data_IF_503814722548
#
_entry.id   IF_503814722548
#
_cell.length_a   1.000
_cell.length_b   1.000
_cell.length_c   1.000
_cell.angle_alpha   90.00
_cell.angle_beta   90.00
_cell.angle_gamma   90.00
#
_symmetry.space_group_name_H-M   'P 1'
#
loop_
_entity.id
_entity.type
_entity.pdbx_description
1 polymer ?
#
# COMPACT_ATOMS: atom_id res chain seq x y z
N UNK A 1 5.62 -0.04 16.32
CA UNK A 1 5.14 -1.05 15.00
C UNK A 1 5.73 -1.91 15.06
N UNK A 2 6.30 -2.63 15.28
CA UNK A 2 6.29 -4.45 15.19
C UNK A 2 5.10 -5.02 15.62
N UNK A 3 4.43 -4.47 16.64
CA UNK A 3 2.98 -4.93 17.09
C UNK A 3 1.81 -5.09 15.61
N UNK A 4 1.89 -4.30 15.20
CA UNK A 4 1.14 -3.81 14.26
C UNK A 4 1.20 -4.59 12.72
N UNK A 5 2.96 -4.99 12.56
CA UNK A 5 3.18 -5.11 11.19
C UNK A 5 2.68 -7.08 11.84
N UNK A 6 3.03 -7.78 12.91
CA UNK A 6 2.70 -8.75 13.04
C UNK A 6 1.37 -9.09 13.46
N UNK A 7 0.20 -7.97 14.15
CA UNK A 7 -1.06 -8.52 13.61
C UNK A 7 -1.83 -8.28 11.95
N UNK A 8 -0.36 -7.37 11.51
CA UNK A 8 -1.19 -7.56 9.98
C UNK A 8 -0.72 -8.64 9.66
N UNK A 9 0.51 -9.76 9.88
CA UNK A 9 0.72 -10.41 9.23
C UNK A 9 -0.21 -11.94 9.40
N UNK A 10 -0.67 -11.48 11.14
CA UNK A 10 -1.94 -12.75 11.23
C UNK A 10 -3.19 -12.31 10.86
N UNK A 11 -3.48 -11.29 9.90
CA UNK A 11 -4.78 -11.26 9.17
C UNK A 11 -4.42 -11.35 7.49
N UNK A 12 -2.92 -11.42 7.23
CA UNK A 12 -3.15 -12.21 6.10
C UNK A 12 -3.17 -13.94 6.19
N UNK A 13 -3.02 -14.53 7.48
CA UNK A 13 -3.14 -15.40 7.30
C UNK A 13 -4.56 -15.93 7.23
N UNK A 14 -5.41 -15.12 8.07
CA UNK A 14 -6.73 -15.50 8.44
C UNK A 14 -7.34 -14.71 7.11
N UNK A 15 -6.81 -14.09 6.43
CA UNK A 15 -7.83 -13.88 5.04
C UNK A 15 -7.46 -14.71 3.55
N UNK A 16 -6.72 -15.82 3.81
CA UNK A 16 -6.34 -16.72 3.20
C UNK A 16 -7.20 -17.85 3.79
N UNK A 17 -7.23 -18.14 4.97
CA UNK A 17 -8.06 -19.36 5.24
C UNK A 17 -9.64 -19.14 5.23
N UNK A 18 -10.21 -17.81 5.53
CA UNK A 18 -10.96 -17.34 5.26
C UNK A 18 -11.78 -17.42 3.89
N UNK A 19 -11.08 -16.76 2.36
CA UNK A 19 -11.39 -17.33 1.10
C UNK A 19 -11.04 -18.59 1.38
N UNK A 20 -10.04 -19.54 1.61
CA UNK A 20 -10.47 -21.21 1.20
C UNK A 20 -11.74 -21.76 2.15
N UNK A 21 -12.38 -21.44 2.90
CA UNK A 21 -13.35 -22.01 3.96
C UNK A 21 -14.49 -21.34 3.14
N UNK A 22 -14.65 -20.03 2.48
CA UNK A 22 -15.83 -20.09 1.72
C UNK A 22 -16.31 -20.48 0.43
N UNK A 23 -14.95 -20.90 0.11
CA UNK A 23 -14.81 -21.16 -1.66
C UNK A 23 -15.24 -23.05 -0.95
N UNK A 24 -14.86 -23.45 -0.07
CA UNK A 24 -15.55 -24.97 0.18
C UNK A 24 -16.91 -25.31 0.87
N UNK A 25 -17.59 -23.67 1.64
CA UNK A 25 -19.11 -23.70 1.87
C UNK A 25 -19.59 -23.60 0.69
N UNK A 26 -19.19 -23.16 -0.59
CA UNK A 26 -19.62 -22.31 -1.84
C UNK A 26 -20.41 -23.91 -2.59
N UNK A 27 -19.29 -24.59 -2.60
CA UNK A 27 -18.93 -25.63 -3.36
C UNK A 27 -19.52 -26.74 -2.54
N UNK A 28 -20.09 -27.13 -0.86
CA UNK A 28 -20.95 -27.85 -0.42
C UNK A 28 -21.98 -27.79 -0.91
N UNK A 29 -22.82 -28.65 -1.18
CA UNK A 29 -24.41 -28.76 -1.60
C UNK A 29 -24.83 -30.06 -0.79
N UNK A 30 -25.26 -30.00 0.49
CA UNK A 30 -25.77 -31.06 0.98
C UNK A 30 -27.35 -30.57 0.88
N UNK A 31 -28.54 -31.34 0.83
CA UNK A 31 -29.57 -30.99 1.00
C UNK A 31 -29.88 -30.46 2.74
N UNK A 32 -29.17 -31.29 3.71
CA UNK A 32 -29.78 -31.18 4.92
C UNK A 32 -27.82 -31.35 5.34
N UNK A 33 -28.11 -30.70 6.47
CA UNK A 33 -26.89 -30.34 7.53
C UNK A 33 -27.12 -31.38 8.55
N UNK A 34 -25.72 -31.57 9.48
CA UNK A 34 -26.26 -32.41 10.60
C UNK A 34 -27.38 -32.19 11.38
N UNK A 35 -27.64 -33.23 11.92
CA UNK A 35 -28.93 -33.62 12.92
C UNK A 35 -30.03 -32.54 12.20
N UNK A 36 -30.41 -33.20 10.80
CA UNK A 36 -31.20 -32.78 10.33
C UNK A 36 -31.74 -30.93 10.04
N UNK A 37 -30.49 -30.17 10.27
CA UNK A 37 -30.26 -28.90 10.68
C UNK A 37 -30.77 -28.41 9.07
N UNK A 38 -31.29 -26.68 8.76
CA UNK A 38 -30.77 -26.41 7.56
C UNK A 38 -29.94 -26.19 6.79
N UNK A 39 -29.74 -26.86 5.42
CA UNK A 39 -28.59 -26.66 4.52
C UNK A 39 -27.32 -25.10 4.41
N UNK A 40 -28.61 -24.07 5.36
CA UNK A 40 -27.59 -22.98 5.48
C UNK A 40 -26.64 -22.83 6.72
N UNK A 41 -27.46 -23.61 7.85
CA UNK A 41 -26.50 -24.43 9.09
C UNK A 41 -25.09 -24.65 8.62
N UNK A 42 -24.42 -25.17 7.35
CA UNK A 42 -23.68 -25.85 7.45
C UNK A 42 -22.83 -25.53 5.84
N UNK A 43 -23.76 -25.33 4.88
CA UNK A 43 -22.72 -25.25 3.59
C UNK A 43 -23.70 -23.42 3.10
N UNK A 44 -22.96 -23.63 2.02
CA UNK A 44 -23.38 -22.16 1.11
C UNK A 44 -23.00 -20.52 2.21
N UNK A 45 -22.91 -19.84 1.05
CA UNK A 45 -22.35 -18.77 1.82
C UNK A 45 -23.25 -17.07 2.07
N UNK A 46 -23.43 -16.96 3.31
CA UNK A 46 -24.49 -15.53 3.35
C UNK A 46 -23.96 -14.40 3.00
N UNK A 47 -24.09 -13.72 1.66
CA UNK A 47 -23.26 -12.09 1.65
C UNK A 47 -24.42 -11.76 1.84
N UNK A 48 -24.42 -10.12 1.67
CA UNK A 48 -25.21 -8.48 1.85
C UNK A 48 -24.60 -8.05 0.52
N UNK A 49 -24.75 -7.31 -0.28
CA UNK A 49 -24.27 -6.05 -1.17
C UNK A 49 -24.96 -5.07 -0.34
N UNK A 50 -23.96 -4.02 -0.63
CA UNK A 50 -23.67 -2.89 0.30
C UNK A 50 -24.24 -1.50 -0.79
N UNK A 51 -25.20 -0.71 -0.69
CA UNK A 51 -25.21 0.44 -1.27
C UNK A 51 -23.57 1.39 -1.23
N UNK A 52 -22.75 2.30 -2.40
CA UNK A 52 -21.92 2.79 -2.21
C UNK A 52 -21.91 3.83 -1.18
N UNK A 53 -22.68 4.54 -0.85
CA UNK A 53 -23.12 5.71 0.29
C UNK A 53 -23.13 5.09 1.49
N UNK A 54 -23.28 3.89 2.07
CA UNK A 54 -23.38 3.16 2.46
C UNK A 54 -22.10 2.09 3.45
N UNK A 55 -21.13 2.32 2.47
CA UNK A 55 -19.72 1.11 2.15
C UNK A 55 -19.34 1.54 3.74
N UNK A 56 -19.32 2.81 4.37
CA UNK A 56 -18.57 2.99 5.37
C UNK A 56 -19.24 2.65 6.51
N UNK A 57 -20.65 2.27 6.57
CA UNK A 57 -21.50 1.65 7.79
C UNK A 57 -22.07 0.54 7.76
N UNK A 58 -21.48 -0.41 7.04
CA UNK A 58 -21.95 -1.11 6.36
C UNK A 58 -23.15 -2.52 7.03
N UNK A 59 -22.10 -2.45 8.33
CA UNK A 59 -22.94 -3.16 9.33
C UNK A 59 -24.32 -2.63 9.99
N UNK A 60 -24.63 -0.91 9.97
CA UNK A 60 -25.78 -0.52 10.31
C UNK A 60 -26.64 -0.91 9.18
N UNK A 61 -28.21 -1.00 10.17
CA UNK A 61 -29.51 -0.75 9.21
C UNK A 61 -29.54 -0.12 8.29
N UNK A 62 -30.39 -0.42 6.98
CA UNK A 62 -31.19 0.60 6.98
C UNK A 62 -33.21 1.01 7.04
N UNK A 63 -33.07 1.87 6.58
CA UNK A 63 -35.16 2.11 6.70
C UNK A 63 -35.57 0.75 6.52
N UNK A 64 -35.24 0.33 5.68
CA UNK A 64 -36.43 -1.00 5.59
C UNK A 64 -36.31 -1.97 6.21
N UNK A 65 -34.74 -2.36 6.53
CA UNK A 65 -34.43 -3.49 7.38
C UNK A 65 -34.33 -3.23 8.87
N UNK A 66 -35.03 -2.06 9.17
CA UNK A 66 -35.55 -1.73 10.75
C UNK A 66 -36.50 -1.77 10.91
N UNK A 67 -37.67 -1.49 9.90
CA UNK A 67 -38.77 -1.31 9.84
C UNK A 67 -39.76 -2.88 9.83
N UNK A 68 -38.32 -4.21 8.84
CA UNK A 68 -39.13 -5.18 9.12
C UNK A 68 -38.91 -6.57 10.31
N UNK A 69 -37.50 -5.39 10.98
CA UNK A 69 -36.67 -6.23 12.01
C UNK A 69 -35.72 -7.46 11.89
N UNK A 70 -35.38 -7.00 9.91
CA UNK A 70 -35.00 -8.20 9.27
C UNK A 70 -33.72 -7.87 8.34
N UNK A 71 -32.29 -8.33 8.41
CA UNK A 71 -31.69 -8.04 7.41
C UNK A 71 -31.82 -9.02 5.97
N UNK A 72 -32.05 -9.04 4.91
CA UNK A 72 -32.05 -9.20 3.81
C UNK A 72 -31.09 -9.73 3.20
N UNK A 73 -30.42 -11.08 3.20
CA UNK A 73 -29.22 -11.87 2.41
C UNK A 73 -28.97 -12.54 1.28
N UNK A 74 -28.62 -12.46 0.57
CA UNK A 74 -28.00 -13.70 -0.96
C UNK A 74 -27.51 -14.56 0.10
N UNK A 75 -28.13 -16.06 -0.65
CA UNK A 75 -27.38 -17.15 -0.13
C UNK A 75 -26.92 -17.90 -1.47
N UNK A 76 -25.47 -17.80 -1.25
CA UNK A 76 -24.97 -18.35 -2.65
C UNK A 76 -24.19 -20.14 -2.52
N UNK A 77 -24.44 -20.90 -3.51
CA UNK A 77 -24.64 -21.94 -3.34
C UNK A 77 -24.43 -22.68 -4.77
N UNK A 78 -23.72 -23.51 -5.33
CA UNK A 78 -22.77 -24.19 -6.94
C UNK A 78 -24.32 -24.51 -7.55
N UNK A 79 -25.09 -25.10 -6.83
CA UNK A 79 -25.91 -25.76 -7.25
C UNK A 79 -27.31 -24.52 -7.57
N UNK A 80 -27.22 -23.53 -6.89
CA UNK A 80 -28.17 -22.36 -6.64
C UNK A 80 -28.02 -20.95 -8.11
N UNK A 81 -29.11 -20.50 -8.61
CA UNK A 81 -28.76 -19.84 -9.26
C UNK A 81 -29.97 -18.58 -8.56
N UNK A 82 -29.92 -17.19 -9.12
CA UNK A 82 -28.56 -16.65 -9.44
C UNK A 82 -27.13 -16.46 -8.39
N UNK A 83 -26.38 -16.98 -8.84
CA UNK A 83 -25.30 -16.48 -8.14
C UNK A 83 -24.84 -15.28 -7.72
N UNK A 84 -25.37 -14.59 -6.62
CA UNK A 84 -25.49 -13.30 -6.32
C UNK A 84 -24.04 -12.45 -6.41
N UNK A 85 -24.41 -11.46 -5.49
CA UNK A 85 -22.98 -10.45 -5.58
C UNK A 85 -23.15 -9.19 -6.77
N UNK A 86 -24.32 -9.16 -6.90
CA UNK A 86 -25.05 -8.23 -8.32
C UNK A 86 -23.90 -6.85 -8.63
N UNK A 87 -22.68 -7.00 -8.50
CA UNK A 87 -22.02 -6.22 -9.59
C UNK A 87 -21.72 -5.10 -8.39
N UNK A 88 -22.01 -5.15 -7.09
CA UNK A 88 -22.45 -4.30 -5.92
C UNK A 88 -20.78 -5.48 -4.54
N UNK A 89 -20.14 -4.14 -4.07
CA UNK A 89 -19.38 -4.64 -3.24
C UNK A 89 -20.50 -4.66 -1.87
N UNK A 90 -19.71 -5.52 -0.96
CA UNK A 90 -20.37 -5.89 0.61
C UNK A 90 -19.99 -6.75 1.19
N UNK A 91 -20.22 -7.82 2.44
CA UNK A 91 -20.00 -8.49 3.31
C UNK A 91 -20.48 -10.02 3.64
N UNK A 92 -20.03 -10.76 3.88
CA UNK A 92 -20.02 -12.23 4.35
C UNK A 92 -20.64 -12.68 5.94
N UNK A 93 -21.69 -13.18 5.85
CA UNK A 93 -21.42 -13.61 7.37
C UNK A 93 -21.12 -14.89 7.58
N UNK A 94 -20.47 -14.97 8.61
CA UNK A 94 -20.49 -16.53 9.32
C UNK A 94 -21.05 -17.59 8.99
N UNK A 95 -20.61 -18.87 9.16
CA UNK A 95 -21.75 -19.63 8.97
C UNK A 95 -22.10 -19.77 10.40
N UNK A 96 -23.17 -20.37 10.55
CA UNK A 96 -24.24 -20.17 11.99
C UNK A 96 -23.52 -21.30 13.12
N UNK A 97 -22.95 -22.28 12.66
CA UNK A 97 -21.73 -23.00 13.38
C UNK A 97 -20.35 -21.73 14.05
N UNK A 98 -19.98 -21.37 13.04
CA UNK A 98 -18.34 -20.80 13.45
C UNK A 98 -19.43 -19.26 14.43
N UNK A 99 -20.11 -18.43 13.49
CA UNK A 99 -20.82 -17.18 14.88
C UNK A 99 -21.35 -18.06 15.91
N UNK A 100 -22.02 -19.03 16.19
CA UNK A 100 -22.02 -19.68 17.73
C UNK A 100 -21.05 -19.96 18.21
N UNK A 101 -19.81 -21.20 17.49
CA UNK A 101 -18.47 -20.83 18.58
C UNK A 101 -17.74 -19.75 18.92
N UNK A 102 -18.21 -18.32 17.84
CA UNK A 102 -17.31 -17.09 18.30
C UNK A 102 -18.04 -16.25 19.56
N UNK A 103 -19.57 -16.86 19.68
CA UNK A 103 -20.81 -16.14 20.47
C UNK A 103 -21.10 -14.80 19.92
N UNK A 104 -21.53 -15.20 18.71
CA UNK A 104 -21.60 -13.99 17.60
C UNK A 104 -22.84 -14.62 16.94
N UNK A 105 -23.81 -15.26 17.52
CA UNK A 105 -24.96 -16.17 17.16
C UNK A 105 -25.93 -14.95 16.21
N UNK A 106 -27.05 -15.52 15.46
CA UNK A 106 -28.02 -14.73 14.52
C UNK A 106 -28.55 -15.80 14.35
N UNK A 107 -29.89 -14.92 14.41
CA UNK A 107 -31.22 -15.78 14.10
C UNK A 107 -31.82 -15.46 12.65
N UNK A 108 -31.88 -16.68 12.04
CA UNK A 108 -32.89 -16.73 10.62
C UNK A 108 -34.58 -17.07 10.85
N UNK A 109 -34.88 -15.62 10.53
CA UNK A 109 -36.43 -15.54 10.75
C UNK A 109 -36.94 -15.98 9.62
N UNK A 110 -36.97 -16.49 8.84
CA UNK A 110 -37.53 -16.62 7.11
C UNK A 110 -36.42 -17.18 6.02
N UNK A 111 -36.54 -17.75 5.19
CA UNK A 111 -36.36 -17.80 4.45
C UNK A 111 -37.10 -18.02 2.88
N UNK A 112 -37.50 -16.98 2.45
CA UNK A 112 -38.30 -16.42 0.72
C UNK A 112 -38.23 -17.44 -0.05
N UNK A 113 -37.02 -17.77 -0.47
CA UNK A 113 -36.91 -18.52 -1.55
C UNK A 113 -35.58 -19.57 -1.56
N UNK A 114 -35.30 -20.28 -2.17
CA UNK A 114 -33.54 -21.17 -1.95
C UNK A 114 -32.98 -20.25 -2.22
N UNK A 115 -32.25 -18.77 -2.78
CA UNK A 115 -31.27 -18.01 -2.87
C UNK A 115 -31.43 -16.60 -1.85
N UNK A 116 -32.56 -16.61 -1.08
CA UNK A 116 -32.44 -15.45 -0.04
C UNK A 116 -32.77 -15.87 1.43
N UNK A 117 -32.21 -15.22 2.47
CA UNK A 117 -32.32 -16.24 3.71
C UNK A 117 -32.79 -14.34 4.40
N UNK A 118 -33.79 -13.88 5.50
CA UNK A 118 -33.55 -13.33 6.05
C UNK A 118 -33.14 -13.26 7.42
N UNK A 119 -32.23 -12.89 7.99
CA UNK A 119 -31.61 -12.86 9.45
C UNK A 119 -32.41 -11.74 10.20
N UNK A 120 -32.06 -11.84 11.27
CA UNK A 120 -33.00 -10.29 12.56
C UNK A 120 -32.36 -9.37 12.43
N UNK A 121 -32.71 -8.30 12.49
CA UNK A 121 -31.79 -6.91 13.30
C UNK A 121 -30.76 -7.30 14.02
N UNK A 122 -29.45 -6.62 14.14
CA UNK A 122 -28.79 -7.10 15.53
C UNK A 122 -28.25 -5.76 16.21
N UNK A 123 -27.64 -5.87 17.06
CA UNK A 123 -27.16 -4.84 17.41
C UNK A 123 -25.57 -3.79 16.72
N UNK A 124 -26.08 -2.62 16.12
CA UNK A 124 -25.38 -2.33 15.36
C UNK A 124 -24.86 -0.91 15.59
N UNK A 125 -24.98 -1.08 16.99
CA UNK A 125 -23.98 0.14 17.81
C UNK A 125 -23.08 -0.68 18.46
N UNK A 126 -23.02 -2.26 18.49
CA UNK A 126 -22.08 -3.33 18.88
C UNK A 126 -20.96 -4.09 17.47
N UNK A 127 -20.38 -3.33 16.45
CA UNK A 127 -19.90 -3.89 15.58
C UNK A 127 -19.34 -5.22 15.57
N UNK A 128 -18.12 -4.85 16.45
CA UNK A 128 -17.70 -6.56 17.00
C UNK A 128 -18.06 -7.77 17.41
N UNK A 129 -19.98 -7.81 17.42
CA UNK A 129 -20.46 -8.84 17.99
C UNK A 129 -21.35 -9.45 16.94
N UNK A 130 -21.11 -8.16 15.74
CA UNK A 130 -21.53 -9.10 14.28
C UNK A 130 -20.93 -9.89 13.98
N UNK A 131 -21.76 -10.78 13.30
CA UNK A 131 -21.57 -12.47 12.63
C UNK A 131 -20.48 -12.00 11.34
N UNK A 132 -20.16 -11.26 11.14
CA UNK A 132 -19.18 -10.56 10.18
C UNK A 132 -18.16 -11.13 9.79
N UNK A 133 -17.60 -12.31 8.47
CA UNK A 133 -16.22 -12.76 8.50
C UNK A 133 -15.39 -12.26 7.23
N UNK A 134 -15.86 -11.84 6.50
CA UNK A 134 -15.51 -10.85 5.16
C UNK A 134 -15.69 -9.67 4.75
N UNK A 135 -15.37 -8.71 3.93
CA UNK A 135 -15.78 -7.60 2.80
C UNK A 135 -15.30 -8.49 1.80
N UNK A 136 -16.41 -7.84 0.57
CA UNK A 136 -15.72 -8.54 -1.05
C UNK A 136 -16.42 -7.15 -1.70
N UNK A 137 -15.67 -7.43 -2.74
CA UNK A 137 -15.67 -6.75 -3.88
C UNK A 137 -15.81 -7.47 -5.26
N UNK A 138 -16.88 -6.58 -6.34
CA UNK A 138 -16.69 -7.95 -7.61
C UNK A 138 -15.87 -7.61 -8.47
N UNK A 139 -15.40 -8.98 -9.53
CA UNK A 139 -14.59 -8.56 -10.29
C UNK A 139 -15.14 -7.67 -11.59
N UNK A 140 -13.98 -6.83 -12.14
CA UNK A 140 -14.52 -6.40 -13.24
C UNK A 140 -14.77 -4.90 -12.90
N UNK A 141 -15.71 -4.63 -11.62
CA UNK A 141 -16.15 -2.80 -11.35
C UNK A 141 -14.87 -2.27 -11.08
N UNK A 142 -14.82 -1.33 -11.41
CA UNK A 142 -13.23 -0.36 -11.50
C UNK A 142 -13.07 0.09 -10.46
N UNK A 143 -13.77 0.48 -9.11
CA UNK A 143 -13.98 1.57 -7.86
C UNK A 143 -14.17 0.71 -6.91
N UNK A 144 -14.81 -0.46 -6.75
CA UNK A 144 -15.23 -1.35 -6.00
C UNK A 144 -14.14 -1.95 -5.09
N UNK A 145 -12.80 -1.57 -5.06
CA UNK A 145 -11.96 -2.29 -4.35
C UNK A 145 -11.50 -1.42 -3.70
N UNK A 146 -11.81 0.06 -4.20
CA UNK A 146 -11.68 1.01 -3.20
C UNK A 146 -12.74 1.74 -2.17
N UNK A 147 -14.01 0.67 -2.92
CA UNK A 147 -15.23 0.60 -1.51
C UNK A 147 -15.10 0.06 -0.66
N UNK A 148 -14.46 -1.57 -0.95
CA UNK A 148 -14.35 -2.59 0.00
C UNK A 148 -12.99 -2.05 0.39
N UNK A 149 -12.00 -1.24 0.69
CA UNK A 149 -11.04 -0.57 1.51
C UNK A 149 -11.56 0.48 2.17
N UNK A 150 -12.55 1.17 1.75
CA UNK A 150 -13.56 2.16 2.49
C UNK A 150 -14.06 1.60 3.59
N UNK A 151 -14.62 0.45 3.82
CA UNK A 151 -15.36 -0.55 4.35
C UNK A 151 -14.83 -1.09 5.69
N UNK A 152 -13.74 -1.71 5.14
CA UNK A 152 -12.07 -2.30 6.07
C UNK A 152 -11.73 -1.19 7.05
N UNK A 153 -11.15 -0.23 6.42
CA UNK A 153 -10.70 1.35 7.61
C UNK A 153 -12.08 1.55 8.10
N UNK A 154 -13.57 1.69 7.75
CA UNK A 154 -14.15 2.06 8.90
C UNK A 154 -14.24 0.92 9.71
N UNK A 155 -14.67 0.00 9.43
CA UNK A 155 -14.41 -1.17 10.46
C UNK A 155 -13.71 -1.33 11.70
N UNK A 156 -12.47 -1.14 11.11
CA UNK A 156 -10.99 -1.21 11.87
C UNK A 156 -11.16 -0.15 12.71
N UNK A 157 -11.64 1.25 12.37
CA UNK A 157 -11.67 2.18 13.52
C UNK A 157 -13.01 1.92 14.20
N UNK A 158 -13.48 1.10 14.30
CA UNK A 158 -14.50 0.82 15.17
C UNK A 158 -14.00 -0.23 16.08
N UNK A 159 -13.97 -1.27 15.54
CA UNK A 159 -13.43 -2.41 15.98
C UNK A 159 -12.06 -3.30 16.70
N UNK A 160 -11.28 -2.42 15.91
CA UNK A 160 -9.80 -2.59 15.91
C UNK A 160 -9.62 -3.90 15.05
N UNK A 161 -10.26 -4.93 14.71
CA UNK A 161 -9.86 -5.83 14.02
C UNK A 161 -10.01 -5.77 12.45
N UNK A 162 -8.98 -6.64 11.47
CA UNK A 162 -9.44 -6.57 10.46
C UNK A 162 -10.51 -7.57 9.64
N UNK A 163 -10.98 -6.90 8.83
CA UNK A 163 -12.12 -7.82 7.89
C UNK A 163 -11.14 -8.32 6.53
N UNK A 164 -10.40 -9.56 6.14
CA UNK A 164 -10.27 -9.87 5.05
C UNK A 164 -11.43 -9.15 3.75
N UNK A 165 -10.46 -8.52 2.87
CA UNK A 165 -11.14 -7.83 1.73
C UNK A 165 -10.87 -9.10 0.89
N UNK A 166 -11.75 -9.55 0.34
CA UNK A 166 -11.93 -10.62 -1.12
C UNK A 166 -12.63 -10.28 -2.22
N UNK A 167 -11.86 -10.68 -3.35
CA UNK A 167 -12.32 -10.31 -4.63
C UNK A 167 -13.35 -11.87 -4.95
N UNK A 168 -14.55 -10.95 -4.99
CA UNK A 168 -16.03 -12.01 -6.05
C UNK A 168 -15.80 -12.13 -7.16
N UNK A 169 -15.44 -13.42 -7.54
CA UNK A 169 -15.50 -13.90 -9.08
C UNK A 169 -17.41 -14.07 -9.17
N UNK A 170 -17.89 -13.89 -9.35
CA UNK A 170 -19.39 -14.19 -9.63
C UNK A 170 -20.29 -15.61 -11.05
N UNK A 171 -19.06 -15.20 -11.89
CA UNK A 171 -18.67 -16.66 -13.01
C UNK A 171 -18.48 -17.94 -12.01
N UNK A 172 -17.48 -18.01 -11.27
CA UNK A 172 -17.49 -19.37 -10.69
C UNK A 172 -17.92 -19.56 -9.51
N UNK A 173 -18.59 -20.88 -10.11
CA UNK A 173 -19.34 -21.94 -9.18
C UNK A 173 -19.07 -22.34 -7.80
N UNK A 174 -17.66 -22.67 -7.86
CA UNK A 174 -16.81 -23.27 -6.92
C UNK A 174 -15.43 -22.83 -5.92
N UNK A 175 -15.53 -21.73 -7.21
CA UNK A 175 -13.86 -21.10 -6.25
C UNK A 175 -14.16 -19.05 -6.66
N UNK A 176 -15.48 -18.73 -5.89
CA UNK A 176 -15.60 -17.45 -6.14
C UNK A 176 -15.08 -16.45 -5.19
N UNK A 177 -14.53 -17.15 -4.36
CA UNK A 177 -13.56 -15.86 -3.51
C UNK A 177 -12.06 -15.88 -3.52
N UNK A 178 -10.94 -14.76 -4.19
CA UNK A 178 -10.21 -14.39 -4.16
C UNK A 178 -9.50 -13.53 -3.10
N UNK A 179 -8.33 -14.25 -2.54
CA UNK A 179 -7.40 -13.07 -1.60
C UNK A 179 -6.29 -12.58 -2.18
N UNK A 180 -6.27 -11.40 -2.02
CA UNK A 180 -4.62 -10.82 -2.43
C UNK A 180 -4.24 -9.91 -1.43
N UNK A 181 -3.12 -9.99 -0.90
CA UNK A 181 -2.10 -9.72 -0.15
C UNK A 181 -2.23 -7.76 -0.39
N UNK A 182 -2.08 -7.70 -1.19
CA UNK A 182 -1.97 -6.33 -2.05
C UNK A 182 -3.67 -5.66 -1.95
N UNK A 183 -4.82 -6.26 -2.07
CA UNK A 183 -6.01 -5.44 -1.90
C UNK A 183 -6.32 -4.67 -0.22
N UNK A 184 -5.29 -5.20 0.46
CA UNK A 184 -5.43 -5.24 2.25
C UNK A 184 -4.95 -4.18 2.79
N UNK A 185 -5.99 -3.19 3.49
CA UNK A 185 -5.22 -1.60 3.64
C UNK A 185 -3.77 -2.38 4.80
N UNK A 186 -3.68 -2.96 5.53
CA UNK A 186 -2.84 -3.52 6.66
C UNK A 186 -1.96 -3.98 5.92
N UNK A 187 -1.98 -4.66 5.18
CA UNK A 187 -0.42 -4.35 3.47
C UNK A 187 0.74 -3.39 4.28
N UNK A 188 -0.05 -2.57 3.83
CA UNK A 188 1.10 -1.15 4.23
C UNK A 188 1.72 -0.96 5.93
N UNK A 189 1.40 -1.34 7.29
CA UNK A 189 2.33 -1.78 8.07
C UNK A 189 3.44 -2.69 7.65
N UNK A 190 3.21 -3.65 7.35
CA UNK A 190 4.42 -4.43 6.75
C UNK A 190 5.55 -3.51 5.71
N UNK A 191 5.18 -2.96 5.16
CA UNK A 191 5.76 -1.73 4.01
C UNK A 191 6.26 -0.61 4.43
N UNK A 192 5.72 -0.44 5.90
CA UNK A 192 6.02 0.74 6.78
C UNK A 192 7.19 0.11 7.47
N UNK A 193 7.00 -1.45 8.06
CA UNK A 193 8.17 -1.83 8.79
C UNK A 193 9.29 -2.01 7.76
N UNK A 194 9.11 -2.52 6.90
CA UNK A 194 10.48 -2.90 5.79
C UNK A 194 10.96 -1.56 5.29
N UNK A 195 10.46 -0.28 5.30
CA UNK A 195 10.79 1.03 5.08
C UNK A 195 11.88 1.23 6.46
N UNK A 196 11.85 0.97 7.17
CA UNK A 196 12.18 1.59 8.66
C UNK A 196 13.57 0.38 8.83
N UNK A 197 13.43 -0.75 8.52
CA UNK A 197 14.59 -1.64 8.38
C UNK A 197 15.34 -1.26 7.51
N UNK A 198 15.49 -1.15 6.36
CA UNK A 198 16.27 -0.22 5.28
C UNK A 198 16.55 0.74 5.38
N UNK A 199 16.03 1.80 6.23
CA UNK A 199 16.23 3.33 6.86
C UNK A 199 17.39 2.89 7.77
N UNK A 200 17.43 2.28 8.78
CA UNK A 200 18.02 1.44 10.18
C UNK A 200 19.37 0.86 9.35
N UNK A 201 19.76 0.32 8.10
CA UNK A 201 20.46 -0.85 8.31
C UNK A 201 21.89 0.67 7.32
N UNK A 202 22.91 0.51 7.70
CA UNK A 202 23.83 1.46 7.54
C UNK A 202 24.94 0.87 6.88
N UNK A 203 24.57 -0.70 6.47
CA UNK A 203 25.84 -1.39 5.85
C UNK A 203 26.06 -0.33 4.29
N UNK A 204 27.78 -0.13 4.11
CA UNK A 204 28.06 0.31 3.59
C UNK A 204 28.24 -0.29 2.37
N UNK A 205 27.91 -1.06 2.12
CA UNK A 205 27.44 -2.30 0.83
C UNK A 205 26.38 -3.36 1.04
N UNK A 206 25.95 -3.67 -0.67
CA UNK A 206 25.10 -4.72 -0.55
C UNK A 206 25.68 -5.87 -0.44
N UNK A 207 25.02 -7.53 -0.61
CA UNK A 207 25.48 -8.98 -1.69
C UNK A 207 26.30 -8.43 -2.48
N UNK A 208 27.48 -9.18 -2.89
CA UNK A 208 28.48 -9.10 -3.63
C UNK A 208 29.15 -8.03 -4.32
N UNK A 209 29.45 -7.34 -3.12
CA UNK A 209 30.21 -6.07 -2.63
C UNK A 209 29.25 -5.06 -3.57
N UNK A 210 28.19 -4.67 -3.93
CA UNK A 210 27.15 -3.72 -4.84
C UNK A 210 26.84 -2.44 -3.77
N UNK A 211 26.70 -1.28 -4.62
CA UNK A 211 26.49 0.02 -3.70
C UNK A 211 24.88 -0.34 -2.89
N UNK A 212 25.35 0.58 -1.35
CA UNK A 212 24.26 0.41 -0.36
C UNK A 212 22.82 0.63 -1.24
N UNK A 213 22.70 1.30 -1.91
CA UNK A 213 21.65 1.40 -2.43
C UNK A 213 20.77 0.89 -3.45
N UNK A 214 21.19 -0.04 -3.55
CA UNK A 214 20.93 -1.20 -3.59
C UNK A 214 19.48 -2.19 -2.94
N UNK A 215 20.11 -2.75 -1.55
CA UNK A 215 19.47 -3.28 -0.52
C UNK A 215 19.02 -2.08 0.69
N UNK A 216 19.50 -1.29 0.95
CA UNK A 216 19.18 -0.22 2.07
C UNK A 216 18.84 1.28 2.06
N UNK A 217 18.97 1.94 2.89
CA UNK A 217 18.40 3.23 2.34
C UNK A 217 17.13 3.25 1.98
N UNK A 218 16.57 4.30 1.46
CA UNK A 218 15.14 4.59 1.07
C UNK A 218 15.16 5.94 0.08
N UNK A 219 14.79 5.74 -1.09
CA UNK A 219 14.50 6.61 -2.31
C UNK A 219 13.39 7.16 -2.88
N UNK A 220 13.50 8.60 -2.42
CA UNK A 220 12.18 9.30 -2.12
C UNK A 220 12.28 10.49 -2.95
N UNK A 221 11.06 10.87 -3.83
CA UNK A 221 10.90 11.90 -4.76
C UNK A 221 9.90 12.58 -4.40
N UNK A 222 9.58 14.13 -4.13
CA UNK A 222 8.92 15.40 -3.81
C UNK A 222 8.61 15.59 -5.48
N UNK A 223 7.12 15.66 -5.61
CA UNK A 223 6.85 15.86 -6.77
C UNK A 223 5.49 17.16 -6.84
N UNK A 224 5.06 16.76 -5.73
CA UNK A 224 3.58 18.37 -5.29
C UNK A 224 2.99 16.65 -6.23
N UNK A 225 1.29 17.62 -6.50
CA UNK A 225 0.29 16.87 -7.39
C UNK A 225 -0.53 17.97 -7.49
N UNK A 226 -1.26 17.45 -9.10
CA UNK A 226 -2.37 18.43 -9.68
C UNK A 226 -2.40 17.58 -10.81
N UNK A 227 -3.94 17.99 -11.21
CA UNK A 227 -4.85 17.46 -12.29
C UNK A 227 -3.81 17.53 -13.42
N UNK A 228 -2.97 18.39 -14.17
CA UNK A 228 -2.34 19.13 -15.11
C UNK A 228 -1.32 17.90 -15.22
N UNK A 229 -0.46 17.16 -14.22
CA UNK A 229 0.64 15.75 -14.46
C UNK A 229 0.44 14.59 -13.74
N UNK A 230 0.99 13.94 -14.06
CA UNK A 230 1.16 12.75 -12.91
C UNK A 230 2.22 12.44 -12.18
N UNK A 231 1.94 12.58 -10.83
CA UNK A 231 3.68 12.92 -9.95
C UNK A 231 4.67 11.68 -10.89
N UNK A 232 4.56 10.49 -11.23
CA UNK A 232 5.39 9.52 -11.56
C UNK A 232 5.75 9.79 -12.83
N UNK A 233 5.24 11.12 -13.63
CA UNK A 233 5.66 11.33 -15.17
C UNK A 233 7.27 12.19 -14.82
N UNK A 234 8.61 12.64 -15.59
CA UNK A 234 9.57 12.89 -15.53
C UNK A 234 8.73 14.18 -16.11
N UNK A 235 9.02 15.94 -16.01
CA UNK A 235 8.73 16.95 -16.06
C UNK A 235 9.74 16.69 -17.58
N UNK A 236 9.68 17.74 -18.38
CA UNK A 236 9.93 17.73 -19.76
C UNK A 236 11.67 18.34 -19.97
N UNK A 237 11.99 19.12 -18.57
CA UNK A 237 13.29 19.63 -17.40
C UNK A 237 13.95 18.41 -17.88
N UNK A 238 13.27 17.08 -17.15
CA UNK A 238 13.89 16.08 -16.39
C UNK A 238 14.06 15.06 -17.78
N UNK A 239 13.49 14.96 -18.28
CA UNK A 239 13.89 14.22 -19.53
C UNK A 239 15.03 14.72 -20.99
N UNK A 240 15.02 15.76 -20.88
CA UNK A 240 15.72 16.65 -21.87
C UNK A 240 17.59 16.86 -21.49
N UNK A 241 17.69 16.43 -19.56
CA UNK A 241 18.94 16.18 -18.85
C UNK A 241 18.96 14.37 -18.87
N UNK A 242 18.09 13.94 -19.02
CA UNK A 242 18.00 12.35 -18.40
C UNK A 242 18.27 12.25 -16.65
N UNK A 243 17.73 13.12 -16.06
CA UNK A 243 18.33 13.31 -14.59
C UNK A 243 16.64 14.10 -14.45
N UNK A 244 16.36 12.67 -12.89
CA UNK A 244 15.04 13.03 -12.45
C UNK A 244 15.82 12.88 -10.31
N UNK A 245 15.55 14.19 -10.07
CA UNK A 245 16.16 14.13 -8.48
C UNK A 245 15.36 13.17 -7.65
N UNK A 246 16.30 12.78 -6.72
CA UNK A 246 15.40 12.08 -5.38
C UNK A 246 16.29 12.27 -4.08
N UNK A 247 15.73 12.34 -3.03
CA UNK A 247 16.61 12.10 -2.06
C UNK A 247 17.09 11.01 -1.71
N UNK A 248 17.97 10.22 -0.94
CA UNK A 248 19.02 9.18 -0.66
C UNK A 248 18.48 9.27 1.19
N UNK A 249 17.73 8.65 1.88
CA UNK A 249 17.24 8.48 3.23
C UNK A 249 17.64 7.29 4.01
N UNK A 250 18.83 6.93 4.86
CA UNK A 250 19.40 6.51 5.69
C UNK A 250 19.77 6.82 7.47
N UNK A 251 20.18 6.01 8.08
CA UNK A 251 20.14 7.01 9.77
C UNK A 251 21.00 7.59 10.01
N UNK A 252 22.38 7.04 8.79
CA UNK A 252 23.99 7.85 8.95
C UNK A 252 23.85 9.25 8.04
N UNK A 253 22.75 9.28 6.83
CA UNK A 253 22.85 10.34 6.08
C UNK A 253 22.53 11.65 6.67
N UNK A 254 21.12 11.67 7.70
CA UNK A 254 21.32 13.28 8.18
C UNK A 254 20.68 13.74 7.54
N UNK A 255 19.71 12.97 6.30
CA UNK A 255 18.35 13.82 6.28
C UNK A 255 17.36 14.65 6.73
N UNK A 256 17.17 15.48 6.89
CA UNK A 256 16.15 16.19 7.64
C UNK A 256 14.72 16.52 7.22
N UNK A 257 14.93 16.97 5.83
CA UNK A 257 13.99 17.30 4.95
C UNK A 257 14.25 17.07 3.12
N UNK A 258 12.85 17.07 2.84
CA UNK A 258 12.98 16.34 1.51
C UNK A 258 13.06 18.02 0.41
N UNK A 259 13.66 17.93 -0.68
CA UNK A 259 13.27 19.39 -1.64
C UNK A 259 11.92 19.98 -1.42
N UNK A 260 11.56 20.95 -1.20
CA UNK A 260 10.27 21.83 -1.31
C UNK A 260 9.33 20.76 -0.01
N UNK A 261 9.38 20.39 0.37
CA UNK A 261 8.84 19.54 1.46
C UNK A 261 6.86 19.21 0.62
N UNK A 262 6.99 18.60 -0.80
CA UNK A 262 5.73 18.69 -1.33
C UNK A 262 5.56 16.62 -1.18
N UNK A 263 4.30 16.30 -1.01
CA UNK A 263 3.77 15.11 -1.25
C UNK A 263 4.68 14.23 -2.78
N UNK A 264 5.11 12.96 -2.74
CA UNK A 264 5.49 12.54 -4.21
C UNK A 264 5.30 11.16 -3.85
N UNK A 265 6.49 10.51 -4.30
CA UNK A 265 6.45 8.82 -3.82
C UNK A 265 7.91 8.34 -3.53
N UNK A 266 7.69 7.29 -3.20
CA UNK A 266 8.87 5.63 -2.97
C UNK A 266 9.00 4.75 -4.12
N UNK A 267 10.44 4.68 -3.92
CA UNK A 267 11.02 3.33 -4.49
C UNK A 267 11.69 2.26 -3.98
N UNK A 268 11.36 1.22 -4.81
CA UNK A 268 12.11 0.08 -4.27
C UNK A 268 13.39 0.43 -4.05
N UNK A 269 14.16 -0.53 -3.68
CA UNK A 269 15.99 -0.57 -4.27
C UNK A 269 15.63 -0.61 -5.91
N UNK A 270 16.48 -0.04 -5.93
CA UNK A 270 17.26 -0.26 -7.53
C UNK A 270 17.62 -1.59 -8.02
N UNK A 271 17.76 -2.66 -7.06
CA UNK A 271 18.45 -4.34 -7.53
C UNK A 271 16.79 -4.82 -8.21
N UNK A 272 15.64 -4.44 -7.62
CA UNK A 272 14.16 -4.83 -7.48
C UNK A 272 14.20 -4.63 -8.64
N UNK A 273 13.68 -6.40 -9.43
CA UNK A 273 13.40 -6.42 -10.93
C UNK A 273 12.04 -5.79 -11.18
N UNK A 274 11.95 -5.25 -11.81
CA UNK A 274 10.96 -4.50 -12.48
C UNK A 274 10.75 -4.07 -14.28
N UNK A 275 9.84 -3.96 -14.89
CA UNK A 275 9.95 -4.17 -16.03
C UNK A 275 11.10 -2.74 -17.02
N UNK A 276 10.63 -1.28 -15.61
CA UNK A 276 11.37 0.03 -16.09
C UNK A 276 12.57 0.13 -15.07
N UNK A 277 13.53 -0.52 -14.66
CA UNK A 277 14.52 -0.21 -13.44
C UNK A 277 15.08 1.36 -13.06
N UNK A 278 15.28 1.70 -11.87
CA UNK A 278 15.34 2.78 -11.77
C UNK A 278 17.32 2.55 -11.61
N UNK A 279 17.52 3.88 -12.94
CA UNK A 279 18.86 3.88 -12.97
C UNK A 279 19.89 4.85 -12.12
N UNK A 280 20.38 5.16 -11.18
CA UNK A 280 20.85 5.72 -10.72
C UNK A 280 22.07 6.42 -11.48
N UNK A 281 22.51 7.34 -11.50
CA UNK A 281 23.79 7.83 -12.50
C UNK A 281 24.81 8.26 -12.13
N UNK A 282 24.04 9.55 -10.95
CA UNK A 282 25.23 9.92 -10.04
C UNK A 282 24.60 10.89 -8.51
N UNK A 283 25.16 10.96 -7.38
CA UNK A 283 25.12 11.30 -6.42
C UNK A 283 25.65 12.61 -5.87
N UNK A 284 24.72 13.30 -5.25
CA UNK A 284 25.58 14.38 -4.53
C UNK A 284 25.04 14.49 -3.26
N UNK A 285 25.98 14.89 -2.04
CA UNK A 285 25.88 15.03 -1.11
C UNK A 285 25.00 16.44 -0.58
N UNK A 286 24.75 17.19 -1.35
CA UNK A 286 23.90 18.53 -1.11
C UNK A 286 22.68 18.59 -2.11
N UNK A 287 22.69 19.98 -2.20
CA UNK A 287 21.58 20.21 -3.42
C UNK A 287 22.76 20.91 -4.45
N UNK A 288 22.15 20.26 -5.58
CA UNK A 288 23.09 20.15 -6.55
C UNK A 288 22.39 21.27 -7.94
N UNK A 289 21.85 21.75 -7.37
CA UNK A 289 20.98 22.27 -8.30
C UNK A 289 20.55 21.65 -9.65
N UNK A 290 20.77 20.37 -9.69
CA UNK A 290 20.93 19.70 -11.17
C UNK A 290 19.70 19.98 -12.45
N UNK A 291 18.75 21.27 -11.83
CA UNK A 291 17.62 21.31 -12.69
C UNK A 291 18.50 22.50 -13.44
N UNK A 292 19.45 23.01 -13.24
CA UNK A 292 19.75 23.86 -14.38
C UNK A 292 21.29 23.29 -14.82
N UNK A 293 21.76 22.22 -14.49
CA UNK A 293 23.25 21.19 -14.31
C UNK A 293 23.26 20.84 -15.89
N UNK A 294 23.60 20.83 -17.35
CA UNK A 294 24.19 20.01 -18.29
C UNK A 294 23.85 18.70 -17.95
N UNK A 295 23.13 17.40 -18.18
CA UNK A 295 22.76 16.26 -18.28
C UNK A 295 22.52 15.71 -16.78
N UNK A 296 22.30 16.55 -15.46
CA UNK A 296 22.06 16.74 -14.16
C UNK A 296 23.28 15.97 -13.37
N UNK A 297 24.16 15.79 -14.28
CA UNK A 297 25.61 14.63 -13.60
C UNK A 297 26.86 15.96 -14.03
N UNK A 298 27.63 15.81 -13.21
CA UNK A 298 28.82 16.70 -13.24
C UNK A 298 30.13 15.80 -13.64
N UNK A 299 31.45 16.60 -14.15
CA UNK A 299 32.43 15.88 -14.10
C UNK A 299 32.64 15.00 -12.45
N UNK A 300 32.86 13.63 -12.51
CA UNK A 300 33.22 13.17 -11.73
C UNK A 300 34.19 13.22 -10.58
N UNK A 301 33.79 12.90 -9.10
CA UNK A 301 34.57 13.27 -8.27
C UNK A 301 35.75 12.65 -8.18
N UNK A 302 35.64 11.23 -8.59
CA UNK A 302 37.42 10.28 -9.18
C UNK A 302 38.03 10.94 -10.00
N UNK A 303 37.34 11.44 -11.41
CA UNK A 303 38.39 12.16 -12.19
C UNK A 303 38.70 13.41 -11.76
N UNK A 304 38.51 14.13 -10.59
CA UNK A 304 39.04 14.95 -9.71
C UNK A 304 40.21 14.54 -8.98
N UNK A 305 40.64 12.89 -8.89
CA UNK A 305 42.00 12.79 -7.66
C UNK A 305 40.30 13.06 -6.45
N UNK A 306 39.34 12.67 -6.21
CA UNK A 306 38.47 12.74 -5.31
C UNK A 306 38.00 10.82 -4.58
N UNK A 307 38.61 10.78 -3.56
CA UNK A 307 38.52 9.27 -3.42
C UNK A 307 38.30 9.34 -2.10
N UNK A 308 38.48 10.05 -1.51
CA UNK A 308 38.52 10.55 0.67
C UNK A 308 37.22 11.83 0.75
N UNK A 309 36.89 11.27 1.72
CA UNK A 309 36.19 12.42 2.64
C UNK A 309 37.14 13.69 2.43
N UNK A 310 38.11 13.56 3.28
CA UNK A 310 39.63 14.59 3.62
C UNK A 310 39.21 15.33 2.33
N UNK A 311 39.53 14.26 0.96
CA UNK A 311 40.32 15.05 -0.45
C UNK A 311 38.50 16.52 -0.57
N UNK A 312 37.46 15.76 -0.67
CA UNK A 312 36.14 16.50 -0.85
C UNK A 312 36.04 17.48 0.34
N UNK A 313 36.49 17.43 1.35
CA UNK A 313 36.29 18.58 2.35
C UNK A 313 37.39 19.58 1.96
N UNK A 314 38.58 19.52 1.96
CA UNK A 314 39.67 19.77 1.52
C UNK A 314 39.36 20.88 0.44
N UNK A 315 38.76 20.52 -0.65
CA UNK A 315 38.25 20.80 -1.97
C UNK A 315 36.94 22.26 -1.83
N UNK A 316 35.53 21.51 -0.85
CA UNK A 316 34.50 22.04 -1.01
C UNK A 316 33.40 22.71 0.12
N UNK A 317 34.76 22.83 1.39
CA UNK A 317 34.84 23.13 2.31
C UNK A 317 33.30 22.12 3.50
N UNK A 318 32.52 23.16 3.85
CA UNK A 318 31.06 22.30 4.39
C UNK A 318 29.57 22.34 4.01
N UNK A 319 30.11 23.98 2.84
CA UNK A 319 28.74 23.68 2.21
C UNK A 319 28.52 22.78 0.99
N UNK A 320 29.60 22.22 0.25
CA UNK A 320 29.38 21.38 -0.42
C UNK A 320 28.76 22.27 -2.22
N UNK A 321 29.00 23.45 -1.95
CA UNK A 321 28.45 23.99 -3.12
C UNK A 321 28.82 23.75 -4.70
N UNK A 322 28.66 23.80 -5.56
CA UNK A 322 29.50 23.46 -7.06
C UNK A 322 29.83 21.94 -6.85
N UNK A 323 29.85 21.14 -6.03
CA UNK A 323 30.49 19.63 -6.07
C UNK A 323 30.89 18.75 -7.21
N UNK A 324 31.50 18.55 -7.45
CA UNK A 324 31.61 17.11 -8.14
C UNK A 324 30.68 16.19 -8.26
N UNK A 325 30.13 15.56 -9.12
CA UNK A 325 29.07 14.00 -9.31
C UNK A 325 29.88 12.68 -8.73
N UNK A 326 29.39 12.73 -7.67
CA UNK A 326 29.72 10.81 -7.23
C UNK A 326 29.08 9.96 -8.07
N UNK A 327 30.31 9.35 -9.88
CA UNK A 327 29.41 8.98 -11.00
C UNK A 327 29.16 7.44 -10.60
N UNK A 328 28.14 6.82 -11.15
CA UNK A 328 27.59 5.52 -11.02
C UNK A 328 27.65 4.99 -12.62
N UNK A 329 27.98 5.82 -13.74
CA UNK A 329 28.20 5.29 -14.85
C UNK A 329 29.81 5.56 -14.78
N UNK A 330 29.99 4.64 -15.80
CA UNK A 330 29.41 3.53 -16.77
C UNK A 330 28.77 2.32 -16.12
N UNK A 331 29.16 1.95 -14.55
CA UNK A 331 28.90 1.01 -13.79
C UNK A 331 29.07 1.47 -12.20
N UNK A 332 27.87 0.96 -11.28
CA UNK A 332 27.90 1.13 -10.05
C UNK A 332 29.19 0.83 -9.57
N UNK A 333 29.40 1.85 -8.77
CA UNK A 333 30.71 2.38 -7.59
C UNK A 333 30.50 2.86 -6.40
N UNK A 334 30.23 1.62 -5.61
CA UNK A 334 29.63 1.36 -4.44
C UNK A 334 30.73 2.46 -2.94
N UNK A 335 32.58 2.23 -3.57
CA UNK A 335 33.41 2.89 -3.13
C UNK A 335 33.12 4.98 -3.05
N UNK A 336 32.93 5.14 -4.58
CA UNK A 336 32.24 6.46 -4.65
C UNK A 336 30.85 6.75 -4.62
N UNK A 337 29.84 5.75 -4.08
CA UNK A 337 28.73 6.29 -3.55
C UNK A 337 28.58 6.18 -2.08
N UNK A 338 29.56 5.33 -1.16
CA UNK A 338 29.58 5.28 -0.11
C UNK A 338 30.57 6.66 0.79
N UNK A 339 31.20 7.07 -0.37
CA UNK A 339 31.95 8.26 0.16
C UNK A 339 31.00 9.47 0.01
N UNK A 340 30.17 9.39 -0.96
CA UNK A 340 29.01 10.33 -0.87
C UNK A 340 28.17 10.34 0.39
N UNK A 341 27.78 9.15 0.74
CA UNK A 341 27.39 9.06 2.29
C UNK A 341 28.14 9.47 3.44
N UNK A 342 29.13 10.03 3.01
CA UNK A 342 30.26 9.90 4.54
C UNK A 342 30.48 11.24 4.44
N UNK A 343 30.77 11.95 3.65
CA UNK A 343 30.69 13.47 3.10
C UNK A 343 29.99 13.68 3.98
N UNK A 344 28.40 13.51 4.32
CA UNK A 344 27.38 14.39 5.05
C UNK A 344 27.58 14.35 6.67
N UNK A 345 28.37 13.55 7.10
CA UNK A 345 28.24 13.03 9.13
C UNK A 345 27.56 14.18 9.48
N UNK A 346 27.64 15.64 9.00
CA UNK A 346 27.26 16.60 9.66
C UNK A 346 27.16 17.88 8.45
N UNK A 347 26.33 17.60 7.36
CA UNK A 347 26.35 19.00 6.69
C UNK A 347 24.96 18.72 5.71
N UNK A 348 24.10 20.01 5.69
CA UNK A 348 23.28 19.86 4.98
C UNK A 348 21.64 19.64 5.47
N UNK A 349 20.55 20.33 4.36
CA UNK A 349 19.37 19.66 4.96
C UNK A 349 19.26 18.76 4.24
N UNK A 350 19.54 18.24 3.13
CA UNK A 350 18.61 17.18 1.78
C UNK A 350 19.91 16.98 0.94
N UNK A 351 20.01 15.97 0.58
CA UNK A 351 20.98 15.51 -0.29
C UNK A 351 20.19 15.32 -1.83
N UNK A 352 20.63 15.09 -2.87
CA UNK A 352 20.43 15.20 -4.35
C UNK A 352 20.88 13.16 -5.22
N UNK A 353 20.03 12.72 -5.57
CA UNK A 353 20.50 11.75 -5.90
C UNK A 353 19.43 11.76 -7.49
N UNK A 354 20.56 11.28 -8.49
CA UNK A 354 19.61 11.79 -9.88
C UNK A 354 19.49 10.44 -10.75
N UNK A 355 18.52 9.90 -10.50
CA UNK A 355 17.93 8.71 -11.48
C UNK A 355 17.60 9.06 -12.96
N UNK A 356 17.83 8.23 -13.79
CA UNK A 356 17.70 8.26 -15.24
C UNK A 356 16.02 8.63 -15.63
N UNK A 357 16.26 9.64 -16.43
CA UNK A 357 14.74 9.24 -17.01
C UNK A 357 14.31 8.44 -17.05
N UNK A 358 12.50 8.68 -17.39
CA UNK A 358 12.32 6.96 -17.96
C UNK A 358 11.16 7.69 -19.28
N UNK A 359 10.55 6.55 -19.92
CA UNK A 359 9.12 6.99 -20.62
C UNK A 359 8.17 7.46 -19.59
N UNK A 360 7.34 8.51 -20.32
CA UNK A 360 5.97 9.36 -19.74
C UNK A 360 5.09 7.79 -19.54
N UNK A 361 3.88 7.85 -18.80
CA UNK A 361 2.44 6.94 -18.51
C UNK A 361 3.04 5.84 -18.66
N UNK A 362 4.05 5.15 -17.65
CA UNK A 362 3.86 3.84 -17.47
C UNK A 362 4.22 3.21 -16.08
N UNK A 363 3.23 3.91 -14.76
CA UNK A 363 3.27 3.55 -13.87
C UNK A 363 3.87 2.01 -13.06
N UNK A 364 2.81 1.29 -13.76
CA UNK A 364 3.21 -0.10 -13.36
C UNK A 364 4.29 -0.72 -13.82
N UNK A 365 5.35 0.26 -14.48
CA UNK A 365 6.68 -0.46 -14.77
C UNK A 365 7.84 0.05 -13.99
N UNK A 366 7.47 0.91 -12.97
CA UNK A 366 8.39 1.63 -12.39
C UNK A 366 8.27 0.79 -10.85
N UNK A 367 9.53 0.90 -10.05
CA UNK A 367 9.78 0.59 -8.67
C UNK A 367 9.05 1.39 -7.93
N UNK A 368 7.77 1.82 -7.90
CA UNK A 368 6.98 2.35 -6.89
C UNK A 368 6.06 1.40 -6.01
N UNK A 369 6.71 1.91 -4.51
CA UNK A 369 6.50 1.12 -3.50
C UNK A 369 5.37 1.49 -2.71
N UNK A 370 5.41 2.78 -2.53
CA UNK A 370 4.35 4.07 -1.52
C UNK A 370 4.13 5.28 -2.49
N UNK A 371 3.34 5.73 -2.10
CA UNK A 371 2.92 7.63 -1.76
C UNK A 371 3.32 7.38 -0.66
N UNK A 372 4.01 9.28 -0.41
CA UNK A 372 4.32 9.61 0.75
C UNK A 372 3.71 11.00 0.97
N UNK A 373 3.62 11.49 2.03
CA UNK A 373 3.50 13.03 2.93
C UNK A 373 4.66 13.18 3.79
N UNK A 374 5.32 14.18 4.19
CA UNK A 374 5.89 14.36 5.01
C UNK A 374 4.85 15.03 6.11
N UNK A 375 5.68 14.44 7.58
CA UNK A 375 4.77 15.01 9.13
C UNK A 375 4.01 16.22 9.20
N UNK A 376 5.12 17.38 8.10
CA UNK A 376 4.42 18.94 8.14
C UNK A 376 3.03 19.02 7.42
N UNK A 377 2.93 18.33 6.74
CA UNK A 377 1.17 18.35 5.48
C UNK A 377 1.39 17.66 4.64
N UNK A 378 0.37 17.98 3.57
CA UNK A 378 0.18 17.27 1.44
C UNK A 378 -0.02 16.22 1.85
N UNK A 379 -0.78 16.05 2.94
CA UNK A 379 -1.78 15.23 2.73
C UNK A 379 -3.13 14.65 1.69
N UNK A 380 -3.33 16.59 1.06
CA UNK A 380 -4.24 16.35 -0.25
C UNK A 380 -3.50 16.33 -1.06
N UNK A 381 -2.44 16.30 -1.56
CA UNK A 381 -1.49 15.58 -2.81
C UNK A 381 -0.83 14.13 -2.89
N UNK A 382 -0.79 13.39 -1.16
CA UNK A 382 -0.72 12.35 -1.25
C UNK A 382 -2.24 11.35 -1.82
N UNK A 383 -2.92 12.07 -1.26
CA UNK A 383 -4.46 11.48 -1.59
C UNK A 383 -4.71 11.66 -2.87
N UNK A 384 -4.64 12.90 -3.35
CA UNK A 384 -4.82 13.14 -5.26
C UNK A 384 -3.51 12.24 -5.51
N UNK A 385 -2.52 11.65 -5.57
CA UNK A 385 -1.22 11.07 -6.45
C UNK A 385 -1.89 9.65 -6.48
N UNK A 386 -2.72 9.15 -4.85
CA UNK A 386 -3.23 7.80 -4.70
C UNK A 386 -4.36 7.03 -5.88
N UNK A 387 -5.09 8.76 -6.07
CA UNK A 387 -6.19 7.91 -6.22
C UNK A 387 -5.56 8.53 -8.39
N UNK A 388 -5.22 8.71 -8.40
CA UNK A 388 -4.54 9.44 -10.02
C UNK A 388 -4.14 7.60 -10.15
N UNK A 389 -3.22 7.32 -9.47
CA UNK A 389 -2.52 5.95 -9.76
C UNK A 389 -3.41 5.03 -9.52
N UNK A 390 -4.44 4.65 -8.73
CA UNK A 390 -5.43 3.89 -8.91
C UNK A 390 -6.44 3.50 -10.12
N UNK A 391 -6.21 4.87 -10.29
CA UNK A 391 -7.48 4.79 -11.72
C UNK A 391 -6.38 4.71 -13.03
N UNK A 392 -4.92 4.50 -13.07
CA UNK A 392 -4.22 4.24 -14.02
C UNK A 392 -3.90 3.11 -13.91
N UNK A 393 -3.74 2.23 -13.06
CA UNK A 393 -3.27 0.90 -13.00
C UNK A 393 -4.25 0.07 -12.44
N UNK A 394 -5.48 0.70 -11.49
CA UNK A 394 -6.16 -0.47 -10.67
C UNK A 394 -5.49 -1.07 -9.54
N UNK A 395 -4.36 -0.76 -8.88
CA UNK A 395 -3.95 -1.01 -8.02
C UNK A 395 -3.93 -0.07 -6.83
N UNK A 396 -3.89 -1.09 -5.52
CA UNK A 396 -3.95 0.22 -4.54
C UNK A 396 -2.42 0.50 -4.46
N UNK A 397 -1.92 1.67 -3.51
CA UNK A 397 -0.68 1.61 -3.00
C UNK A 397 -0.31 2.60 -1.78
N UNK A 398 -0.08 2.09 -1.37
CA UNK A 398 0.03 2.72 0.15
C UNK A 398 0.59 4.02 0.31
N UNK A 399 0.03 4.58 1.26
CA UNK A 399 0.17 6.11 1.28
C UNK A 399 1.19 6.33 3.17
N UNK A 400 2.17 6.55 2.79
CA UNK A 400 3.10 6.46 3.64
C UNK A 400 3.73 8.08 4.69
N UNK A 401 3.10 8.15 5.96
CA UNK A 401 3.79 9.39 6.59
C UNK A 401 4.99 9.02 6.71
N UNK A 402 5.89 10.13 6.43
CA UNK A 402 7.16 10.04 6.99
C UNK A 402 7.61 11.45 7.42
N UNK A 403 8.25 11.06 8.39
CA UNK A 403 8.87 11.90 9.43
C UNK A 403 10.24 11.91 9.73
N UNK A 404 10.69 12.90 8.67
CA UNK A 404 12.46 12.73 8.71
C UNK A 404 13.05 13.49 10.08
N UNK A 405 12.76 14.46 10.92
CA UNK A 405 13.03 14.83 12.15
C UNK A 405 13.03 14.08 13.22
N UNK A 406 11.89 13.01 13.40
CA UNK A 406 12.22 11.69 14.27
C UNK A 406 13.70 10.98 13.99
N UNK A 407 14.13 11.38 15.09
CA UNK A 407 15.68 10.58 15.35
C UNK A 407 16.30 9.15 14.83
N UNK A 408 17.06 8.50 14.84
CA UNK A 408 16.72 6.91 14.87
C UNK A 408 16.19 5.45 14.65
N UNK A 409 14.81 6.61 15.12
CA UNK A 409 13.66 5.76 15.33
C UNK A 409 12.88 5.71 14.15
N UNK A 410 11.25 5.43 14.16
CA UNK A 410 10.59 5.12 13.47
C UNK A 410 10.17 5.96 12.38
N UNK A 411 10.85 6.03 11.42
CA UNK A 411 10.72 7.46 10.33
C UNK A 411 9.39 7.28 9.34
N UNK A 412 9.14 6.28 8.58
CA UNK A 412 8.05 5.86 8.07
C UNK A 412 6.80 4.68 8.51
N UNK A 413 5.76 5.83 8.69
CA UNK A 413 4.65 5.47 9.21
C UNK A 413 3.59 5.34 8.51
N UNK A 414 2.52 4.32 8.25
CA UNK A 414 1.52 3.74 7.96
C UNK A 414 0.31 4.18 8.53
N UNK A 415 -0.72 4.59 8.09
CA UNK A 415 -2.04 5.27 9.03
C UNK A 415 -2.86 4.52 8.25
N UNK A 416 -3.77 3.80 8.38
CA UNK A 416 -5.22 3.53 7.78
C UNK A 416 -5.86 4.35 7.17
N UNK A 417 -6.08 5.52 8.25
CA UNK A 417 -7.22 7.08 8.23
C UNK A 417 -6.53 8.04 6.93
N UNK A 418 -5.09 7.79 6.07
CA UNK A 418 -4.44 8.16 5.67
C UNK A 418 -4.47 7.82 4.30
N UNK A 419 -5.50 6.25 3.89
CA UNK A 419 -5.55 5.68 2.72
C UNK A 419 -6.89 6.02 2.48
N UNK A 420 -7.54 6.12 1.20
CA UNK A 420 -8.19 6.23 0.03
C UNK A 420 -9.31 7.43 0.53
N UNK A 421 -8.59 8.64 1.00
CA UNK A 421 -9.15 9.85 1.11
C UNK A 421 -9.33 10.52 -0.80
#
# INVERSE_FOLDING_TARGET
>A
MAAQALLAQAAVDQGLDVAQGLNARLASTPIRCVRNQPDYACSGVLVKPVLDSRAAIFWEHDIEARARGTEQLEYLRADLAPRGGQGQVGYVLMSHLDARVQGKDYQVRQRPNAAQVYVANWDETQPAQVAIEALYYPAGRSDALLLAQRAQQAWFSRTRQWLPVLRLDSASATSAFGFDQQDQLYSGYALAEQLNVRYRNTATRCRNDTPSYYCNGVLIRATGAADSFRAWNPSPNSVSRNGVSFSYVRADVGTVRLANDQAGFIFKPTDFAVSQPATLRCAYPANAATSSTPNSCRASCLSQGITTVAQWRARYGNSGAGNCAFSMEPRPNAAQFQISVDVRSNGGAHNEMIIAAWPPNIPEKLPIEAIYYPVNGREDQASLIQRQYFSATRRFMPVIRVDLTAGAGAIFIFRPEDQNR
#
